data_IF_953527704390
#
_entry.id   IF_953527704390
#
_cell.length_a   1.000
_cell.length_b   1.000
_cell.length_c   1.000
_cell.angle_alpha   90.00
_cell.angle_beta   90.00
_cell.angle_gamma   90.00
#
_symmetry.space_group_name_H-M   'P 1'
#
loop_
_entity.id
_entity.type
_entity.pdbx_description
1 polymer ?
#
# COMPACT_ATOMS: atom_id res chain seq x y z
N UNK A 1 7.67 9.90 7.77
CA UNK A 1 6.29 8.99 7.54
C UNK A 1 5.88 9.38 6.06
N UNK A 2 6.59 10.38 5.14
CA UNK A 2 6.80 10.07 3.79
C UNK A 2 7.46 9.12 3.14
N UNK A 3 8.47 8.97 3.69
CA UNK A 3 9.02 7.68 2.85
C UNK A 3 8.44 6.72 3.38
N UNK A 4 8.03 6.38 4.61
CA UNK A 4 6.96 4.99 4.09
C UNK A 4 5.46 4.78 3.27
N UNK A 5 4.93 6.00 3.15
CA UNK A 5 4.04 6.43 2.33
C UNK A 5 4.56 5.79 0.61
N UNK A 6 5.65 6.61 0.42
CA UNK A 6 6.73 6.17 -0.90
C UNK A 6 6.97 4.79 -0.69
N UNK A 7 7.60 4.41 0.20
CA UNK A 7 7.81 3.32 -0.05
C UNK A 7 6.92 2.07 -0.15
N UNK A 8 6.12 2.03 0.70
CA UNK A 8 4.95 1.26 0.34
C UNK A 8 4.09 1.13 -0.93
N UNK A 9 3.99 2.35 -1.66
CA UNK A 9 3.39 2.09 -2.96
C UNK A 9 4.17 1.15 -3.54
N UNK A 10 5.06 0.86 -3.31
CA UNK A 10 5.94 -0.37 -4.57
C UNK A 10 5.62 -1.88 -4.39
N UNK A 11 4.42 -2.03 -3.36
CA UNK A 11 4.23 -3.45 -3.51
C UNK A 11 2.77 -3.37 -2.60
N UNK A 12 2.30 -4.53 -3.56
CA UNK A 12 0.57 -4.86 -3.63
C UNK A 12 0.12 -4.99 -1.96
N UNK A 13 1.16 -5.25 -1.21
CA UNK A 13 0.65 -5.35 0.49
C UNK A 13 1.28 -4.17 0.86
N UNK A 14 1.74 -3.18 0.53
CA UNK A 14 1.98 -2.09 1.61
C UNK A 14 0.98 -1.43 2.29
N UNK A 15 -0.12 -0.89 1.45
CA UNK A 15 -0.79 -0.31 1.64
C UNK A 15 -2.37 -0.81 1.12
N UNK A 16 -3.83 -0.19 1.36
CA UNK A 16 -4.99 -0.96 1.07
C UNK A 16 -5.49 -0.92 -0.52
N UNK A 17 -4.57 0.93 -0.80
CA UNK A 17 -5.26 1.05 -2.35
C UNK A 17 -4.67 0.18 -3.03
N UNK A 18 -3.46 0.07 -3.08
CA UNK A 18 -2.43 -0.99 -4.06
C UNK A 18 -3.23 -2.33 -3.89
N UNK A 19 -3.47 -3.28 -2.89
CA UNK A 19 -4.61 -4.11 -2.47
C UNK A 19 -5.57 -4.43 -3.74
N UNK A 20 -6.27 -2.99 -3.70
CA UNK A 20 -7.26 -2.80 -3.84
C UNK A 20 -6.97 -3.14 -5.95
N UNK A 21 -6.28 -2.39 -6.19
CA UNK A 21 -5.31 -2.29 -7.54
C UNK A 21 -5.26 -3.52 -7.66
N UNK A 22 -4.81 -4.17 -7.16
CA UNK A 22 -3.69 -5.66 -7.87
C UNK A 22 -5.56 -6.43 -8.08
N UNK A 23 -6.36 -6.38 -6.73
CA UNK A 23 -7.57 -7.18 -6.77
C UNK A 23 -8.37 -6.79 -8.08
N UNK A 24 -8.52 -5.69 -8.66
CA UNK A 24 -9.54 -5.05 -9.77
C UNK A 24 -8.19 -5.53 -11.33
N UNK A 25 -6.86 -5.22 -11.15
CA UNK A 25 -6.38 -5.58 -12.67
C UNK A 25 -6.00 -7.01 -12.61
N UNK A 26 -5.89 -7.44 -11.88
CA UNK A 26 -5.48 -9.22 -11.59
C UNK A 26 -4.21 -9.07 -12.22
N UNK A 27 -3.32 -8.05 -11.90
CA UNK A 27 -2.00 -8.32 -12.15
C UNK A 27 -1.37 -9.00 -10.56
N UNK A 28 -0.07 -9.51 -11.05
CA UNK A 28 0.21 -10.44 -10.21
C UNK A 28 1.40 -9.51 -9.43
N UNK A 29 1.93 -9.97 -8.33
CA UNK A 29 2.67 -9.20 -7.28
C UNK A 29 4.52 -8.63 -7.74
N UNK A 30 4.76 -9.53 -8.80
CA UNK A 30 5.98 -9.69 -9.75
C UNK A 30 5.65 -8.32 -10.55
N UNK A 31 4.64 -8.36 -11.43
CA UNK A 31 4.39 -7.63 -12.50
C UNK A 31 3.97 -5.97 -11.45
N UNK A 32 3.45 -6.07 -10.74
CA UNK A 32 2.73 -4.55 -10.01
C UNK A 32 4.24 -4.43 -9.63
N UNK A 33 5.51 -5.07 -8.79
CA UNK A 33 6.53 -4.29 -8.43
C UNK A 33 7.20 -3.80 -9.29
N UNK A 34 7.31 -4.49 -10.31
CA UNK A 34 8.45 -3.68 -11.62
C UNK A 34 7.59 -2.59 -12.44
N UNK A 35 6.60 -2.43 -12.12
CA UNK A 35 6.08 -0.83 -12.60
C UNK A 35 5.53 0.07 -11.55
N UNK A 36 5.12 -0.25 -10.66
CA UNK A 36 5.57 0.48 -9.07
C UNK A 36 6.84 0.73 -8.98
N UNK A 37 7.53 -0.26 -8.89
CA UNK A 37 9.20 -0.03 -7.64
C UNK A 37 9.64 0.87 -8.34
N UNK A 38 9.94 0.77 -9.85
CA UNK A 38 11.01 1.85 -10.10
C UNK A 38 10.06 3.68 -9.86
N UNK A 39 9.18 4.12 -10.31
CA UNK A 39 8.46 4.89 -9.71
C UNK A 39 8.34 5.31 -8.13
N UNK A 40 8.28 4.41 -7.34
CA UNK A 40 8.34 4.03 -5.85
C UNK A 40 9.82 4.57 -5.30
N UNK A 41 10.86 3.65 -5.92
CA UNK A 41 12.27 4.35 -5.90
C UNK A 41 12.94 5.57 -6.16
N UNK A 42 12.52 6.17 -7.18
CA UNK A 42 12.46 7.52 -7.94
C UNK A 42 12.45 8.47 -6.67
N UNK A 43 11.17 8.14 -6.47
CA UNK A 43 9.85 9.31 -5.36
C UNK A 43 10.99 9.21 -3.90
N UNK A 44 11.54 8.21 -3.53
CA UNK A 44 11.97 7.53 -2.41
C UNK A 44 13.58 8.80 -2.66
N UNK A 45 14.03 8.62 -3.33
CA UNK A 45 15.27 9.27 -3.85
C UNK A 45 14.89 10.69 -3.88
N UNK A 46 13.96 11.18 -4.42
CA UNK A 46 13.21 12.59 -4.80
C UNK A 46 13.27 13.48 -3.06
N UNK A 47 12.46 12.21 -2.16
CA UNK A 47 12.11 12.53 -1.02
C UNK A 47 13.44 12.93 0.01
N UNK A 48 14.26 11.60 -0.44
CA UNK A 48 15.68 11.55 0.53
C UNK A 48 16.47 13.22 0.22
N UNK A 49 17.04 13.50 -1.24
CA UNK A 49 17.20 15.00 -1.53
C UNK A 49 16.72 15.85 -0.77
N UNK A 50 15.57 15.68 -0.48
CA UNK A 50 14.34 16.93 -0.65
C UNK A 50 14.57 17.00 0.85
N UNK A 51 14.90 16.05 2.11
CA UNK A 51 15.06 15.99 3.30
C UNK A 51 16.72 16.18 3.68
N UNK A 52 17.73 16.17 2.59
CA UNK A 52 18.73 16.13 2.87
C UNK A 52 18.77 17.32 2.52
N UNK A 53 18.43 17.82 1.43
CA UNK A 53 18.78 19.78 1.48
C UNK A 53 17.77 20.76 2.37
N UNK A 54 16.68 20.22 2.97
CA UNK A 54 16.07 21.55 3.60
C UNK A 54 16.42 21.02 5.00
N UNK A 55 16.55 19.32 5.66
CA UNK A 55 17.59 19.27 7.16
C UNK A 55 18.69 19.08 7.43
N UNK A 56 19.76 19.04 6.24
CA UNK A 56 21.02 18.93 6.86
C UNK A 56 21.91 19.94 7.53
N UNK A 57 21.26 20.69 7.52
CA UNK A 57 21.89 22.43 8.42
C UNK A 57 21.37 21.82 10.00
N UNK A 58 20.12 21.26 10.17
CA UNK A 58 19.55 21.04 11.08
C UNK A 58 19.86 19.69 12.13
N UNK A 59 20.47 18.73 11.44
CA UNK A 59 21.26 17.43 11.99
C UNK A 59 22.23 17.85 12.87
N UNK A 60 21.95 17.88 13.81
CA UNK A 60 23.04 17.83 15.12
C UNK A 60 24.46 16.58 14.51
N UNK A 61 25.62 17.15 14.65
CA UNK A 61 26.85 16.36 14.35
C UNK A 61 26.99 15.32 15.18
N UNK A 62 26.22 15.12 16.11
CA UNK A 62 26.43 13.89 17.25
C UNK A 62 24.95 13.66 17.36
N UNK A 63 24.33 12.22 17.35
CA UNK A 63 23.09 11.73 17.90
C UNK A 63 23.46 11.07 19.44
N UNK A 64 23.29 12.04 20.64
CA UNK A 64 23.36 11.24 21.07
C UNK A 64 22.87 9.99 21.95
N UNK A 65 23.91 9.15 21.35
CA UNK A 65 23.44 7.45 21.71
C UNK A 65 23.13 7.80 23.36
N UNK A 66 21.32 7.86 23.40
CA UNK A 66 21.48 6.93 24.83
C UNK A 66 21.76 6.23 25.32
N UNK A 67 22.47 5.54 25.86
CA UNK A 67 23.29 4.82 26.75
C UNK A 67 22.34 3.41 27.49
N UNK A 68 21.02 4.03 27.84
CA UNK A 68 19.67 3.32 28.11
C UNK A 68 18.91 2.22 27.11
N UNK A 69 19.72 1.88 26.30
CA UNK A 69 19.12 0.76 25.57
C UNK A 69 19.38 -0.57 26.03
N UNK A 70 19.03 -1.28 27.05
CA UNK A 70 19.70 -2.31 27.60
C UNK A 70 18.67 -2.89 26.33
N UNK A 71 19.54 -4.03 25.51
CA UNK A 71 18.89 -4.09 24.16
C UNK A 71 18.20 -5.28 24.58
N UNK A 72 16.94 -5.08 23.94
CA UNK A 72 15.90 -6.28 24.26
C UNK A 72 16.43 -7.40 24.63
N UNK A 73 16.46 -8.50 25.40
CA UNK A 73 17.33 -9.36 24.86
C UNK A 73 16.31 -10.61 23.61
N UNK A 74 16.77 -10.23 22.69
CA UNK A 74 16.48 -10.99 21.03
C UNK A 74 16.17 -12.20 20.90
N UNK A 75 15.53 -13.31 21.25
CA UNK A 75 15.25 -14.72 21.15
C UNK A 75 15.40 -14.83 19.10
N UNK A 76 16.35 -15.40 19.55
CA UNK A 76 17.38 -15.71 18.26
C UNK A 76 16.77 -16.79 17.24
N UNK A 77 16.22 -17.49 18.34
CA UNK A 77 15.34 -18.86 17.44
C UNK A 77 13.93 -18.25 17.16
N UNK A 78 13.49 -17.58 18.38
CA UNK A 78 11.97 -17.04 17.03
C UNK A 78 12.32 -15.91 16.03
N UNK A 79 13.18 -15.17 15.94
CA UNK A 79 13.56 -14.16 15.12
C UNK A 79 14.00 -14.93 14.21
N UNK A 80 14.93 -16.12 14.01
CA UNK A 80 14.82 -16.87 12.63
C UNK A 80 13.55 -17.81 12.33
N UNK A 81 12.67 -18.22 13.10
CA UNK A 81 11.81 -18.64 12.71
C UNK A 81 11.00 -17.53 11.99
N UNK A 82 10.31 -16.61 12.47
CA UNK A 82 9.68 -15.66 11.98
C UNK A 82 10.60 -14.75 10.69
N UNK A 83 11.86 -14.75 10.10
CA UNK A 83 12.24 -14.52 8.98
C UNK A 83 12.30 -15.55 8.26
N UNK A 84 12.38 -16.93 8.27
CA UNK A 84 12.13 -17.82 7.78
C UNK A 84 10.67 -18.32 7.40
N UNK A 85 9.41 -18.39 7.33
CA UNK A 85 8.28 -17.91 7.89
C UNK A 85 8.05 -16.78 6.50
N UNK A 86 8.43 -15.60 6.50
CA UNK A 86 8.37 -13.90 6.28
C UNK A 86 8.71 -14.23 4.92
N UNK A 87 10.05 -14.53 4.53
CA UNK A 87 11.03 -15.27 3.59
C UNK A 87 9.81 -16.31 2.59
N UNK A 88 9.34 -17.38 3.23
CA UNK A 88 8.30 -18.22 2.65
C UNK A 88 6.96 -17.78 2.31
N UNK A 89 6.58 -16.64 2.94
CA UNK A 89 5.61 -15.86 2.47
C UNK A 89 5.99 -15.15 1.38
N UNK A 90 6.65 -13.99 1.11
CA UNK A 90 7.37 -13.40 -0.08
C UNK A 90 7.91 -14.04 -1.22
N UNK A 91 8.35 -15.36 -1.04
CA UNK A 91 8.38 -16.19 -2.26
C UNK A 91 7.42 -16.77 -3.11
N UNK A 92 6.54 -17.09 -1.77
CA UNK A 92 4.78 -17.69 -2.38
C UNK A 92 4.47 -16.01 -2.91
N UNK A 93 4.58 -14.73 -2.92
CA UNK A 93 3.97 -14.01 -3.69
C UNK A 93 4.59 -13.62 -5.28
N UNK A 94 6.14 -13.69 -5.00
CA UNK A 94 6.99 -13.85 -6.13
C UNK A 94 6.63 -15.05 -6.98
N UNK A 95 5.97 -16.54 -6.99
CA UNK A 95 5.37 -17.58 -6.96
C UNK A 95 4.38 -17.24 -7.54
N UNK A 96 3.17 -15.98 -7.67
CA UNK A 96 1.90 -15.82 -8.09
C UNK A 96 0.84 -16.43 -7.23
N UNK A 97 1.40 -17.03 -6.28
CA UNK A 97 -0.02 -17.54 -5.05
C UNK A 97 -0.77 -16.29 -4.39
N UNK A 98 -1.81 -16.71 -4.65
CA UNK A 98 -3.19 -15.81 -3.51
C UNK A 98 -2.23 -14.80 -2.70
N UNK A 99 -2.23 -13.74 -2.09
CA UNK A 99 -1.46 -13.03 -0.94
C UNK A 99 -2.21 -13.24 0.03
N UNK A 100 -3.67 -13.47 0.09
CA UNK A 100 -4.43 -13.47 1.38
C UNK A 100 -4.15 -14.67 2.05
N UNK A 101 -4.34 -16.31 1.40
CA UNK A 101 -4.05 -17.05 1.64
C UNK A 101 -2.63 -17.52 1.92
N UNK A 102 -1.63 -17.17 1.44
CA UNK A 102 -0.04 -17.41 1.90
C UNK A 102 -0.18 -16.54 3.13
N UNK A 103 -0.45 -15.32 3.52
CA UNK A 103 -0.14 -14.67 4.51
C UNK A 103 -0.64 -14.78 5.49
N UNK A 104 -2.06 -15.69 5.29
CA UNK A 104 -2.70 -16.52 6.48
C UNK A 104 -2.01 -17.62 7.04
N UNK A 105 -1.80 -18.03 6.02
CA UNK A 105 -0.92 -19.71 6.03
C UNK A 105 0.67 -19.69 6.87
N UNK A 106 1.25 -18.39 6.30
CA UNK A 106 2.58 -18.03 7.79
C UNK A 106 1.70 -17.53 8.75
N UNK A 107 1.01 -16.48 8.92
CA UNK A 107 0.42 -16.58 10.48
C UNK A 107 0.20 -17.36 11.03
N UNK A 108 -0.70 -18.97 10.51
CA UNK A 108 -0.92 -19.81 11.16
C UNK A 108 0.07 -20.40 11.25
N UNK A 109 1.04 -20.93 10.89
CA UNK A 109 2.21 -21.61 11.25
C UNK A 109 2.95 -20.83 12.33
N UNK A 110 3.26 -19.61 12.31
CA UNK A 110 3.81 -18.74 13.40
C UNK A 110 2.93 -19.41 14.63
N UNK A 111 1.68 -19.31 14.47
CA UNK A 111 0.64 -19.51 15.53
C UNK A 111 0.62 -20.70 16.30
N UNK A 112 0.63 -21.88 15.72
CA UNK A 112 0.73 -23.66 15.88
C UNK A 112 2.30 -23.11 16.31
N UNK A 113 3.54 -23.13 16.15
CA UNK A 113 4.75 -22.95 16.34
C UNK A 113 4.93 -22.73 17.74
N UNK A 114 4.52 -21.27 17.98
CA UNK A 114 4.96 -20.49 18.99
C UNK A 114 3.97 -20.28 20.11
N UNK A 115 2.93 -21.41 19.75
CA UNK A 115 2.08 -21.88 20.91
C UNK A 115 1.34 -21.13 21.86
N UNK A 116 1.79 -19.99 21.35
CA UNK A 116 1.27 -18.72 22.26
C UNK A 116 -0.33 -18.03 21.91
N UNK A 117 -0.86 -17.83 22.83
CA UNK A 117 -2.43 -17.21 22.96
C UNK A 117 -2.68 -16.61 21.75
N UNK A 118 -3.40 -17.15 20.59
CA UNK A 118 -3.77 -16.02 19.30
C UNK A 118 -4.47 -14.59 19.75
N UNK A 119 -5.10 -14.69 20.94
CA UNK A 119 -5.76 -13.29 21.35
C UNK A 119 -4.30 -12.26 20.95
N UNK A 120 -3.13 -12.83 21.95
CA UNK A 120 -2.40 -11.37 21.89
C UNK A 120 -1.73 -11.33 20.58
N UNK A 121 -2.01 -11.85 18.77
CA UNK A 121 -1.83 -11.39 18.12
C UNK A 121 -3.17 -10.67 17.50
N UNK A 122 -4.28 -11.16 17.79
CA UNK A 122 -5.26 -10.12 17.58
C UNK A 122 -5.76 -9.05 17.62
N UNK A 123 -5.22 -8.71 19.11
CA UNK A 123 -4.75 -7.46 19.57
C UNK A 123 -4.24 -6.26 19.19
N UNK A 124 -2.62 -6.69 18.30
CA UNK A 124 -2.36 -6.01 17.43
C UNK A 124 -3.16 -5.35 15.79
N UNK A 125 -4.26 -6.27 16.03
CA UNK A 125 -4.90 -6.22 14.33
C UNK A 125 -6.04 -4.67 14.77
N UNK A 126 -5.81 -3.36 13.88
CA UNK A 126 -6.83 -2.44 13.81
C UNK A 126 -8.03 -2.87 13.22
N UNK A 127 -8.90 -3.20 14.32
CA UNK A 127 -10.29 -3.57 14.26
C UNK A 127 -11.09 -2.26 13.98
N UNK A 128 -10.76 -1.14 14.40
CA UNK A 128 -11.74 -0.44 13.65
C UNK A 128 -11.23 0.37 12.27
N UNK A 129 -10.00 0.15 12.35
CA UNK A 129 -9.26 0.40 10.52
C UNK A 129 -10.97 -0.72 9.50
N UNK A 130 -10.58 -1.99 10.30
CA UNK A 130 -11.27 -3.20 9.44
C UNK A 130 -12.76 -2.43 8.95
N UNK A 131 -13.18 -2.26 10.00
CA UNK A 131 -14.43 -1.83 10.12
C UNK A 131 -15.03 -0.71 9.48
N UNK A 132 -14.20 0.94 9.62
CA UNK A 132 -14.00 1.77 8.68
C UNK A 132 -14.27 1.17 7.12
N UNK A 133 -12.75 0.59 7.10
CA UNK A 133 -12.75 0.03 5.34
C UNK A 133 -14.22 -0.74 5.60
N UNK A 134 -14.89 -1.15 5.66
CA UNK A 134 -16.17 -1.88 5.51
C UNK A 134 -17.67 -0.56 5.00
N UNK A 135 -17.37 -0.01 6.41
CA UNK A 135 -18.50 1.19 5.96
C UNK A 135 -17.78 2.08 4.98
N UNK A 136 -16.28 2.57 4.73
CA UNK A 136 -16.54 3.04 3.37
C UNK A 136 -16.49 2.56 2.31
N UNK A 137 -16.38 1.14 1.90
CA UNK A 137 -17.03 0.95 1.02
C UNK A 137 -18.12 0.69 0.62
N UNK A 138 -18.97 0.36 1.91
CA UNK A 138 -20.53 0.28 1.32
C UNK A 138 -21.10 2.06 1.23
N UNK A 139 -20.32 2.82 1.96
CA UNK A 139 -20.66 4.58 1.29
C UNK A 139 -19.98 4.66 -0.22
N UNK A 140 -19.39 4.15 -0.41
CA UNK A 140 -18.11 4.43 -2.18
C UNK A 140 -19.16 3.98 -2.71
N UNK A 141 -19.41 2.30 -2.90
CA UNK A 141 -20.99 1.89 -3.68
C UNK A 141 -21.82 2.50 -3.08
N UNK A 142 -22.41 2.83 -2.05
CA UNK A 142 -23.89 3.23 -2.84
C UNK A 142 -23.66 4.63 -3.35
N UNK A 143 -22.50 5.62 -2.83
CA UNK A 143 -22.51 6.62 -3.89
C UNK A 143 -22.25 6.25 -5.76
N UNK A 144 -21.58 5.18 -5.82
CA UNK A 144 -21.33 4.56 -7.21
C UNK A 144 -22.56 4.90 -8.01
N UNK A 145 -23.69 3.92 -7.27
CA UNK A 145 -25.25 3.40 -7.80
C UNK A 145 -25.86 4.53 -7.48
N UNK A 146 -25.73 6.09 -7.16
CA UNK A 146 -26.61 6.90 -7.70
C UNK A 146 -26.44 7.52 -9.30
N UNK A 147 -25.44 7.13 -9.73
CA UNK A 147 -25.05 7.89 -10.96
C UNK A 147 -23.98 8.75 -11.48
N UNK A 148 -24.46 9.36 -9.90
CA UNK A 148 -22.95 10.77 -10.18
C UNK A 148 -22.12 10.42 -10.37
N UNK A 149 -21.56 9.63 -10.11
CA UNK A 149 -19.86 9.08 -10.19
C UNK A 149 -19.95 8.57 -12.02
N UNK A 150 -20.51 7.76 -12.80
CA UNK A 150 -20.80 7.43 -13.38
C UNK A 150 -21.08 8.72 -14.77
N UNK A 151 -21.69 9.93 -13.94
CA UNK A 151 -22.21 11.15 -15.23
C UNK A 151 -20.66 11.68 -15.23
N UNK A 152 -20.12 11.97 -13.95
CA UNK A 152 -19.06 13.05 -13.65
C UNK A 152 -17.82 12.50 -15.01
N UNK A 153 -17.85 10.87 -14.40
CA UNK A 153 -16.45 10.12 -15.69
C UNK A 153 -17.25 10.07 -16.89
N UNK A 154 -18.18 9.73 -17.47
CA UNK A 154 -18.79 10.23 -19.04
C UNK A 154 -18.12 11.10 -19.39
N UNK A 155 -18.25 12.63 -18.68
CA UNK A 155 -18.41 14.38 -19.03
C UNK A 155 -16.91 14.44 -19.09
N UNK A 156 -15.75 13.49 -18.29
CA UNK A 156 -14.31 13.13 -18.39
C UNK A 156 -13.45 12.83 -19.35
N UNK A 157 -13.92 11.38 -19.58
CA UNK A 157 -13.73 10.46 -20.66
C UNK A 157 -12.60 11.23 -21.90
N UNK A 158 -13.97 12.44 -22.40
CA UNK A 158 -12.70 12.65 -23.55
C UNK A 158 -11.73 13.51 -23.70
N UNK A 159 -11.20 14.10 -22.38
CA UNK A 159 -9.84 14.73 -21.97
C UNK A 159 -9.18 13.49 -20.81
N UNK A 160 -9.51 12.57 -20.88
CA UNK A 160 -8.83 11.21 -20.36
C UNK A 160 -7.96 10.53 -21.13
N UNK A 161 -8.24 10.41 -22.32
CA UNK A 161 -7.32 9.32 -23.28
C UNK A 161 -6.24 9.43 -22.75
N UNK A 162 -5.52 7.64 -22.48
CA UNK A 162 -4.03 7.44 -21.68
C UNK A 162 -3.25 7.07 -22.65
N UNK A 163 -3.82 7.26 -23.92
CA UNK A 163 -3.36 6.82 -25.52
C UNK A 163 -2.21 8.42 -25.69
N UNK A 164 -2.99 9.71 -25.05
CA UNK A 164 -2.11 10.81 -25.66
C UNK A 164 -1.53 11.39 -24.33
N UNK A 165 -0.27 11.96 -24.36
CA UNK A 165 0.20 12.57 -23.61
C UNK A 165 -0.44 13.60 -22.41
N UNK A 166 -1.15 14.22 -23.06
CA UNK A 166 -1.91 14.84 -22.76
C UNK A 166 -3.08 14.54 -21.68
N UNK A 167 -3.69 13.52 -22.27
CA UNK A 167 -4.75 12.75 -21.66
C UNK A 167 -4.27 12.02 -19.87
N UNK A 168 -2.78 11.39 -20.21
CA UNK A 168 -2.05 11.08 -19.30
C UNK A 168 -1.70 11.71 -18.37
N UNK A 169 -1.54 13.12 -18.30
CA UNK A 169 -1.07 14.03 -17.43
C UNK A 169 -2.61 14.64 -16.91
N UNK A 170 -3.19 14.90 -17.62
CA UNK A 170 -4.87 15.29 -16.70
C UNK A 170 -5.25 14.11 -15.75
N UNK A 171 -5.37 13.32 -16.04
CA UNK A 171 -5.23 11.86 -15.31
C UNK A 171 -4.58 11.56 -14.19
N UNK A 172 -3.27 11.84 -14.69
CA UNK A 172 -2.52 12.19 -13.41
C UNK A 172 -2.72 12.78 -12.38
N UNK A 173 -2.94 14.13 -12.72
CA UNK A 173 -3.31 15.13 -11.95
C UNK A 173 -4.44 14.90 -11.35
N UNK A 174 -5.81 14.44 -12.12
CA UNK A 174 -7.40 14.66 -11.24
C UNK A 174 -6.70 13.34 -10.46
N UNK A 175 -6.13 12.32 -10.51
CA UNK A 175 -5.92 11.33 -9.31
C UNK A 175 -5.36 11.53 -8.05
N UNK A 176 -3.94 12.50 -8.66
CA UNK A 176 -3.36 13.08 -7.32
C UNK A 176 -4.08 14.17 -6.56
N UNK A 177 -4.97 15.18 -7.28
CA UNK A 177 -5.85 15.84 -6.52
C UNK A 177 -7.28 15.37 -5.47
N UNK A 178 -7.53 14.21 -6.37
CA UNK A 178 -8.80 13.67 -5.83
C UNK A 178 -8.09 12.26 -4.85
N UNK A 179 -6.83 11.76 -4.81
CA UNK A 179 -6.91 11.16 -3.90
C UNK A 179 -5.97 12.06 -2.35
N UNK A 180 -5.82 13.75 -2.79
CA UNK A 180 -5.52 14.37 -1.86
C UNK A 180 -7.01 14.75 -1.12
N UNK A 181 -8.14 14.57 -1.68
CA UNK A 181 -9.11 15.47 -1.17
C UNK A 181 -10.26 14.16 -0.41
N UNK A 182 -10.09 12.91 -1.36
CA UNK A 182 -11.23 12.19 -0.58
C UNK A 182 -10.02 10.40 -0.02
N UNK A 183 -9.19 10.74 -0.29
CA UNK A 183 -8.35 9.42 0.20
C UNK A 183 -8.31 8.59 -0.79
N UNK A 184 -6.87 8.34 -0.77
CA UNK A 184 -6.09 6.93 -1.58
C UNK A 184 -7.41 6.03 -2.01
N UNK A 185 -7.83 5.60 -1.25
CA UNK A 185 -8.81 4.50 -0.82
C UNK A 185 -10.07 4.48 -1.60
N UNK A 186 -10.88 5.26 -1.37
CA UNK A 186 -11.94 5.68 -2.00
C UNK A 186 -11.94 5.75 -3.36
N UNK A 187 -11.05 7.03 -4.11
CA UNK A 187 -10.34 7.24 -5.04
C UNK A 187 -10.18 6.13 -5.93
N UNK A 188 -9.10 5.20 -5.81
CA UNK A 188 -9.62 4.13 -6.55
C UNK A 188 -10.78 3.14 -6.74
N UNK A 189 -11.23 3.47 -5.55
CA UNK A 189 -12.65 2.11 -5.70
C UNK A 189 -13.62 3.17 -6.74
N UNK A 190 -13.32 4.49 -6.84
CA UNK A 190 -14.31 4.82 -7.66
C UNK A 190 -13.57 5.28 -9.26
N UNK A 191 -12.81 5.38 -9.72
CA UNK A 191 -11.97 5.40 -10.70
C UNK A 191 -11.42 4.06 -11.45
N UNK A 192 -11.39 3.06 -10.64
CA UNK A 192 -10.81 1.56 -11.21
C UNK A 192 -11.47 1.15 -12.24
N UNK A 193 -13.10 1.05 -12.00
CA UNK A 193 -13.98 0.33 -12.56
C UNK A 193 -14.06 1.51 -14.12
N UNK A 194 -13.88 2.26 -14.44
CA UNK A 194 -13.68 2.81 -15.46
C UNK A 194 -12.39 3.41 -16.46
N UNK A 195 -11.43 2.66 -15.71
CA UNK A 195 -10.04 3.10 -16.11
C UNK A 195 -10.22 1.96 -17.55
N UNK A 196 -10.84 1.47 -18.12
CA UNK A 196 -11.00 0.67 -19.10
C UNK A 196 -11.43 1.59 -20.28
N UNK A 197 -12.60 2.37 -20.27
CA UNK A 197 -12.86 3.03 -21.10
C UNK A 197 -12.03 4.51 -21.40
N UNK A 198 -10.90 4.33 -21.01
CA UNK A 198 -9.52 5.34 -21.38
C UNK A 198 -8.91 4.81 -22.71
N UNK A 199 -8.51 3.98 -23.03
CA UNK A 199 -7.86 3.30 -23.84
C UNK A 199 -7.04 1.83 -23.47
#
# INVERSE_FOLDING_TARGET
ATSANIGSSATLVGNPQNMIIGSMSGIGFSSFLMEAGPAAGLGLLINLLLLWVYYRKKMPEHFPLDEETEGAAVNRPRLYLVLFVALGVITGFFAGFHMGYTTLAGVMVLVIIDRKDPRAIFSVVDWPLLVFFCCLFIVVAGLASTGVVERAWKASVPYLIISEAEGLAIFSVLMTIGSNLVSNVPMVLLAGPHINELG
#
